data_IF_521134925327
#
_entry.id   IF_521134925327
#
_cell.length_a   1.000
_cell.length_b   1.000
_cell.length_c   1.000
_cell.angle_alpha   90.00
_cell.angle_beta   90.00
_cell.angle_gamma   90.00
#
_symmetry.space_group_name_H-M   'P 1'
#
loop_
_entity.id
_entity.type
_entity.pdbx_description
1 polymer ?
#
# COMPACT_ATOMS: atom_id res chain seq x y z
N UNK A 1 43.56 3.16 -23.31
CA UNK A 1 42.46 3.13 -22.65
C UNK A 1 41.50 4.24 -22.71
N UNK A 2 39.87 4.60 -23.17
CA UNK A 2 39.14 5.17 -23.80
C UNK A 2 38.89 5.81 -22.22
N UNK A 3 38.81 6.64 -22.42
CA UNK A 3 37.25 7.53 -21.22
C UNK A 3 35.97 7.38 -21.56
N UNK A 4 35.41 7.06 -21.33
CA UNK A 4 33.44 6.81 -21.40
C UNK A 4 33.31 8.03 -21.02
N UNK A 5 33.00 9.46 -21.19
CA UNK A 5 32.51 10.64 -21.10
C UNK A 5 31.12 9.66 -21.03
N UNK A 6 30.48 9.40 -19.65
CA UNK A 6 28.96 10.03 -19.10
C UNK A 6 28.55 10.98 -19.61
N UNK A 7 27.84 11.07 -20.28
CA UNK A 7 26.70 12.25 -20.71
C UNK A 7 25.86 12.43 -19.33
N UNK A 8 25.57 13.17 -18.54
CA UNK A 8 25.14 13.39 -17.57
C UNK A 8 23.56 13.68 -18.40
N UNK A 9 22.75 12.75 -18.62
CA UNK A 9 21.61 13.22 -19.52
C UNK A 9 20.66 14.55 -18.44
N UNK A 10 20.33 15.33 -18.92
CA UNK A 10 19.74 16.59 -18.49
C UNK A 10 18.68 16.25 -17.51
N UNK A 11 18.45 16.54 -16.20
CA UNK A 11 17.44 15.73 -15.53
C UNK A 11 16.07 16.68 -15.85
N UNK A 12 14.80 15.44 -16.72
CA UNK A 12 14.13 15.99 -17.23
C UNK A 12 13.28 16.50 -15.64
N UNK A 13 12.64 18.15 -16.07
CA UNK A 13 12.51 18.94 -14.43
C UNK A 13 10.42 18.72 -14.84
N UNK A 14 9.99 17.92 -14.31
CA UNK A 14 8.37 17.76 -14.36
C UNK A 14 7.57 19.41 -13.29
N UNK A 15 7.01 20.18 -13.92
CA UNK A 15 6.28 21.09 -13.53
C UNK A 15 4.82 20.15 -13.49
N UNK A 16 4.45 20.19 -11.80
CA UNK A 16 3.21 19.31 -11.22
C UNK A 16 2.33 20.49 -10.22
N UNK A 17 2.55 21.55 -10.36
CA UNK A 17 1.30 22.62 -9.81
C UNK A 17 2.47 24.11 -9.23
N UNK A 18 1.40 24.90 -8.37
CA UNK A 18 2.02 26.08 -8.23
C UNK A 18 1.82 26.40 -6.44
N UNK A 19 2.29 26.83 -5.65
CA UNK A 19 2.33 27.14 -4.46
C UNK A 19 0.63 28.25 -4.59
N UNK A 20 0.64 28.30 -2.86
CA UNK A 20 -0.44 29.46 -2.91
C UNK A 20 -0.37 30.99 -3.34
N UNK A 21 1.07 31.48 -3.53
CA UNK A 21 1.91 32.15 -4.15
C UNK A 21 2.48 32.45 -5.45
N UNK A 22 1.57 31.22 -6.38
CA UNK A 22 1.98 30.91 -7.94
C UNK A 22 3.47 30.73 -7.83
N UNK A 23 4.35 29.50 -7.07
CA UNK A 23 5.69 29.76 -7.17
C UNK A 23 5.16 28.61 -7.99
N UNK A 24 6.57 27.93 -8.76
CA UNK A 24 6.60 26.97 -9.91
C UNK A 24 7.20 25.32 -8.53
N UNK A 25 5.76 24.53 -8.50
CA UNK A 25 6.26 23.54 -8.15
C UNK A 25 7.18 22.51 -8.98
N UNK A 26 8.15 21.88 -8.71
CA UNK A 26 9.18 20.69 -9.74
C UNK A 26 9.51 19.51 -8.92
N UNK A 27 9.29 18.82 -9.67
CA UNK A 27 10.44 17.74 -9.25
C UNK A 27 10.78 17.27 -10.92
N UNK A 28 12.46 16.74 -10.48
CA UNK A 28 13.59 16.58 -10.98
C UNK A 28 13.22 14.85 -10.96
N UNK A 29 13.45 14.32 -12.00
CA UNK A 29 13.35 12.98 -12.57
C UNK A 29 15.26 12.63 -12.74
N UNK A 30 16.12 11.85 -12.07
CA UNK A 30 16.87 10.91 -12.21
C UNK A 30 17.19 9.63 -12.77
N UNK A 31 17.88 8.85 -13.29
CA UNK A 31 17.64 7.66 -13.75
C UNK A 31 16.50 7.24 -14.42
N UNK A 32 16.23 5.92 -14.67
CA UNK A 32 14.66 5.64 -15.61
C UNK A 32 14.88 4.09 -15.02
N UNK A 33 13.27 3.62 -14.47
CA UNK A 33 12.97 2.36 -14.77
C UNK A 33 11.40 1.78 -13.85
N UNK A 34 11.25 0.93 -13.47
CA UNK A 34 10.31 0.60 -13.34
C UNK A 34 9.67 0.93 -11.83
N UNK A 35 11.22 1.10 -10.70
CA UNK A 35 11.06 1.30 -9.30
C UNK A 35 11.26 2.55 -9.01
N UNK A 36 10.15 3.16 -9.35
CA UNK A 36 9.76 5.38 -8.76
C UNK A 36 9.95 5.44 -7.06
N UNK A 37 10.97 5.77 -6.96
CA UNK A 37 11.28 6.71 -5.55
C UNK A 37 10.83 8.04 -5.78
N UNK A 38 10.16 8.93 -4.93
CA UNK A 38 9.76 9.94 -4.23
C UNK A 38 10.72 10.56 -2.97
N UNK A 39 11.36 11.58 -3.41
CA UNK A 39 12.15 12.17 -2.15
C UNK A 39 12.06 14.02 -1.98
N UNK A 40 11.13 13.76 -0.92
CA UNK A 40 10.72 15.22 -0.38
C UNK A 40 11.36 16.13 0.24
N UNK A 41 12.28 17.02 0.35
CA UNK A 41 13.45 17.83 0.99
C UNK A 41 12.76 18.42 2.15
N UNK A 42 11.38 19.35 1.86
CA UNK A 42 10.66 19.75 2.93
C UNK A 42 8.99 20.13 2.61
N UNK A 43 8.76 20.18 3.55
CA UNK A 43 7.06 20.05 3.34
C UNK A 43 6.43 21.32 4.60
N UNK A 44 7.19 21.86 5.62
CA UNK A 44 7.29 22.51 6.44
C UNK A 44 8.54 23.67 6.28
N UNK A 45 8.33 25.27 6.12
CA UNK A 45 9.21 25.86 5.03
C UNK A 45 10.95 26.12 6.31
N UNK A 46 9.98 26.43 7.21
CA UNK A 46 11.30 26.14 7.96
C UNK A 46 12.25 25.09 8.40
N UNK A 47 12.27 23.60 7.39
CA UNK A 47 12.96 22.50 8.01
C UNK A 47 13.67 22.29 6.87
N UNK A 48 14.01 22.83 5.88
CA UNK A 48 15.36 22.63 4.89
C UNK A 48 16.34 21.87 4.40
N UNK A 49 16.89 21.15 5.58
CA UNK A 49 18.12 20.14 5.74
C UNK A 49 18.16 19.11 4.66
N UNK A 50 16.42 18.51 4.56
CA UNK A 50 16.68 17.58 3.46
C UNK A 50 17.31 17.77 1.92
N UNK A 51 17.28 19.39 1.37
CA UNK A 51 18.05 19.52 0.19
C UNK A 51 19.28 19.27 0.42
N UNK A 52 19.88 19.40 1.10
CA UNK A 52 21.44 18.87 1.12
C UNK A 52 21.70 17.29 1.12
N UNK A 53 20.16 16.36 0.75
CA UNK A 53 20.26 15.09 0.67
C UNK A 53 19.80 15.04 -0.81
N UNK A 54 18.96 15.82 -1.36
CA UNK A 54 18.50 15.88 -2.58
C UNK A 54 19.92 16.15 -3.51
N UNK A 55 20.66 17.77 -2.80
CA UNK A 55 21.58 17.71 -3.68
C UNK A 55 22.74 16.51 -3.95
N UNK A 56 22.63 15.82 -3.08
CA UNK A 56 23.27 14.16 -3.11
C UNK A 56 23.04 13.43 -4.23
N UNK A 57 21.68 13.12 -4.12
CA UNK A 57 20.65 12.05 -4.86
C UNK A 57 20.67 12.66 -6.34
N UNK A 58 20.71 14.05 -6.53
CA UNK A 58 21.10 14.40 -8.07
C UNK A 58 22.20 14.06 -8.67
N UNK A 59 23.52 13.64 -7.80
CA UNK A 59 24.93 13.62 -8.30
C UNK A 59 25.14 12.01 -8.82
N UNK A 60 24.29 11.11 -8.03
CA UNK A 60 24.17 9.72 -7.57
C UNK A 60 23.81 9.26 -8.73
N UNK A 61 24.27 8.02 -9.22
CA UNK A 61 23.38 6.77 -9.88
C UNK A 61 22.86 5.75 -9.42
N UNK A 62 21.18 5.88 -9.57
CA UNK A 62 20.85 5.14 -9.14
C UNK A 62 20.78 3.73 -9.41
N UNK A 63 20.15 3.09 -8.54
CA UNK A 63 20.44 1.14 -9.07
C UNK A 63 19.66 0.67 -10.35
N UNK A 64 20.19 0.24 -11.21
CA UNK A 64 19.68 -0.30 -12.52
C UNK A 64 17.94 -0.49 -12.25
N UNK A 65 16.98 0.16 -13.02
CA UNK A 65 15.74 -0.03 -12.49
C UNK A 65 15.14 0.91 -11.72
N UNK A 66 15.64 2.36 -11.20
CA UNK A 66 15.44 2.72 -10.01
C UNK A 66 15.40 4.51 -10.64
N UNK A 67 14.22 4.87 -10.62
CA UNK A 67 13.52 5.89 -10.84
C UNK A 67 13.77 7.16 -9.78
N UNK A 68 14.36 8.21 -9.21
CA UNK A 68 13.81 9.22 -8.93
C UNK A 68 13.60 10.31 -9.11
N UNK A 69 12.19 10.74 -8.13
CA UNK A 69 11.59 12.03 -8.48
C UNK A 69 12.15 13.01 -7.36
N UNK A 70 12.78 13.84 -7.40
CA UNK A 70 13.50 14.85 -6.34
C UNK A 70 12.43 15.98 -5.99
N UNK A 71 12.07 16.32 -4.96
CA UNK A 71 11.29 17.54 -5.08
C UNK A 71 11.73 18.39 -3.44
N UNK A 72 12.59 19.37 -4.04
CA UNK A 72 13.37 20.25 -2.95
C UNK A 72 12.26 20.79 -2.04
N UNK A 73 10.99 21.49 -2.60
CA UNK A 73 10.17 21.86 -1.12
C UNK A 73 8.74 21.75 -2.03
N UNK A 74 8.11 21.19 -1.13
CA UNK A 74 6.60 21.19 -1.64
C UNK A 74 5.43 22.82 -0.84
N UNK A 75 6.68 23.59 0.10
CA UNK A 75 5.87 24.85 -0.01
C UNK A 75 7.21 25.85 0.48
N UNK A 76 7.34 26.26 -1.19
CA UNK A 76 8.04 27.51 -1.50
C UNK A 76 7.76 28.61 -0.48
N UNK A 77 6.36 28.73 -0.53
CA UNK A 77 6.37 29.90 0.40
C UNK A 77 6.72 30.36 1.69
N UNK A 78 6.76 28.83 2.35
CA UNK A 78 6.85 28.87 3.54
C UNK A 78 8.78 28.82 3.39
N UNK A 79 9.28 28.43 2.90
CA UNK A 79 10.90 28.57 2.65
C UNK A 79 11.20 29.86 2.59
N UNK A 80 10.94 30.50 2.22
CA UNK A 80 11.19 31.91 1.46
C UNK A 80 10.83 33.25 2.75
N UNK A 81 9.31 32.88 3.55
CA UNK A 81 9.01 33.03 4.72
C UNK A 81 9.68 33.05 6.03
N UNK A 82 10.56 31.54 5.63
CA UNK A 82 11.21 30.90 6.96
C UNK A 82 9.77 30.23 8.30
N UNK A 83 8.84 29.89 7.31
CA UNK A 83 7.58 29.53 8.25
C UNK A 83 7.37 28.02 7.82
N UNK A 84 6.63 27.22 9.05
CA UNK A 84 6.27 25.96 9.37
C UNK A 84 5.21 25.70 8.36
N UNK A 85 4.35 27.09 8.12
CA UNK A 85 3.19 26.82 7.56
C UNK A 85 3.04 27.39 5.81
N UNK A 86 2.42 27.17 4.86
CA UNK A 86 1.89 27.63 3.84
C UNK A 86 2.02 28.66 3.69
N UNK A 87 1.86 29.87 2.27
CA UNK A 87 1.39 31.16 2.64
C UNK A 87 0.33 31.72 2.94
N UNK A 88 -0.82 30.53 3.42
CA UNK A 88 -2.22 30.66 3.79
C UNK A 88 -2.29 30.66 5.26
N UNK A 89 -1.19 30.36 5.99
CA UNK A 89 -1.03 30.12 7.08
C UNK A 89 -1.77 28.41 7.64
N UNK A 90 -1.15 27.69 6.70
CA UNK A 90 -1.61 25.95 6.73
C UNK A 90 -0.63 25.16 6.98
N UNK A 91 -0.64 24.08 7.90
CA UNK A 91 0.10 23.03 7.81
C UNK A 91 -0.43 21.90 6.94
N UNK A 92 0.70 21.78 6.04
CA UNK A 92 0.83 21.11 4.47
C UNK A 92 0.33 19.79 4.85
N UNK A 93 1.19 19.38 5.89
CA UNK A 93 1.17 17.91 6.56
C UNK A 93 0.09 17.52 7.59
N UNK A 94 -0.96 18.72 7.79
CA UNK A 94 -2.57 18.21 8.56
C UNK A 94 -3.17 18.13 7.39
N UNK A 95 -2.83 18.78 5.76
CA UNK A 95 -3.86 19.28 4.81
C UNK A 95 -4.67 18.02 4.01
N UNK A 96 -3.82 16.90 4.55
CA UNK A 96 -4.11 15.25 3.58
C UNK A 96 -5.44 14.85 3.90
N UNK A 97 -6.26 13.82 3.16
CA UNK A 97 -7.67 13.68 3.09
C UNK A 97 -7.46 12.44 4.18
N UNK A 98 -6.66 11.69 4.57
CA UNK A 98 -6.94 10.52 5.78
C UNK A 98 -6.80 11.44 6.58
N UNK A 99 -8.17 10.83 7.50
CA UNK A 99 -8.56 11.42 9.22
C UNK A 99 -8.14 12.63 9.44
N UNK A 100 -8.27 13.55 8.47
CA UNK A 100 -8.37 15.09 8.15
C UNK A 100 -9.62 15.26 9.21
N UNK A 101 -9.01 16.33 9.83
CA UNK A 101 -10.46 17.33 10.63
C UNK A 101 -9.72 18.32 10.63
N UNK A 102 -11.17 18.91 10.56
CA UNK A 102 -10.95 20.74 10.97
C UNK A 102 -10.60 20.81 12.19
N UNK A 103 -10.13 22.48 12.53
CA UNK A 103 -10.10 22.92 13.62
C UNK A 103 -8.65 23.92 14.00
N UNK A 104 -8.67 25.08 15.04
CA UNK A 104 -7.90 25.98 15.03
C UNK A 104 -7.87 27.10 13.89
N UNK A 105 -6.78 28.12 13.69
CA UNK A 105 -6.69 29.30 12.91
C UNK A 105 -5.61 29.74 12.31
N UNK A 106 -5.54 30.17 10.62
CA UNK A 106 -4.63 30.26 9.99
C UNK A 106 -3.26 31.07 11.01
N UNK A 107 -2.45 30.50 10.56
CA UNK A 107 -0.56 30.44 11.66
C UNK A 107 -0.62 29.20 13.11
N UNK A 108 -1.75 29.01 13.34
CA UNK A 108 -1.92 27.72 14.02
C UNK A 108 -0.49 26.84 13.62
N UNK A 109 0.06 26.60 14.55
CA UNK A 109 1.44 25.33 14.25
C UNK A 109 0.64 24.21 13.86
N UNK A 110 -0.25 23.73 13.64
CA UNK A 110 -1.45 22.55 13.15
C UNK A 110 -2.38 22.78 12.20
N UNK A 111 -2.83 24.10 11.81
CA UNK A 111 -3.74 24.28 11.22
C UNK A 111 -3.91 23.65 10.26
N UNK A 112 -5.58 22.81 10.16
CA UNK A 112 -4.88 21.90 8.77
C UNK A 112 -6.01 22.47 7.77
N UNK A 113 -6.18 23.68 7.30
CA UNK A 113 -6.64 24.23 6.06
C UNK A 113 -8.45 23.82 6.43
N UNK A 114 -9.22 25.05 5.98
CA UNK A 114 -10.48 25.09 5.76
C UNK A 114 -11.20 23.31 5.64
N UNK A 115 -10.64 22.52 4.65
CA UNK A 115 -11.09 21.10 4.40
C UNK A 115 -9.56 20.82 3.90
N UNK A 116 -10.08 19.16 3.99
CA UNK A 116 -8.76 18.59 3.21
C UNK A 116 -8.70 18.85 1.72
N UNK A 117 -7.18 18.84 1.24
CA UNK A 117 -6.39 19.07 -0.09
C UNK A 117 -7.60 20.90 0.11
N UNK A 118 -7.43 21.62 0.89
CA UNK A 118 -7.85 23.02 0.74
C UNK A 118 -6.57 24.01 -0.12
N UNK A 119 -5.49 23.35 0.19
CA UNK A 119 -4.37 23.75 -0.52
C UNK A 119 -3.62 23.51 -1.73
N UNK A 120 -2.95 25.11 -2.77
CA UNK A 120 -2.93 24.10 -4.00
C UNK A 120 -1.68 23.04 -3.89
N UNK A 121 -0.84 23.44 -3.18
CA UNK A 121 0.42 22.24 -2.88
C UNK A 121 -0.13 20.85 -2.61
N UNK A 122 -1.18 20.77 -1.55
CA UNK A 122 -0.91 19.50 -1.01
C UNK A 122 -2.22 18.70 -2.28
N UNK A 123 -3.11 19.50 -3.18
CA UNK A 123 -3.60 19.15 -4.53
C UNK A 123 -2.87 18.66 -5.53
N UNK A 124 -1.37 19.57 -5.43
CA UNK A 124 0.06 18.85 -5.92
C UNK A 124 0.44 17.79 -6.05
N UNK A 125 1.04 17.70 -4.81
CA UNK A 125 1.48 16.79 -4.32
C UNK A 125 0.61 15.47 -4.75
N UNK A 126 -1.39 15.57 -4.55
CA UNK A 126 -1.88 14.84 -4.66
C UNK A 126 -2.04 14.08 -6.07
N UNK A 127 -1.60 15.08 -7.13
CA UNK A 127 -2.23 15.26 -8.45
C UNK A 127 -0.25 13.94 -8.82
N UNK A 128 1.07 14.60 -8.23
CA UNK A 128 1.98 13.95 -8.64
C UNK A 128 2.11 12.23 -8.10
N UNK A 129 2.14 12.15 -6.95
CA UNK A 129 1.92 10.85 -6.48
C UNK A 129 1.23 10.22 -7.54
N UNK A 130 -0.52 10.69 -7.65
CA UNK A 130 -1.26 9.58 -8.41
C UNK A 130 -0.51 9.36 -9.82
N UNK A 131 0.03 10.45 -10.27
CA UNK A 131 1.32 9.91 -11.62
C UNK A 131 2.26 9.34 -11.66
N UNK A 132 3.39 9.16 -10.73
CA UNK A 132 4.25 8.71 -10.61
C UNK A 132 3.94 7.06 -10.09
N UNK A 133 3.12 7.28 -9.37
CA UNK A 133 2.86 6.26 -8.16
C UNK A 133 4.46 5.21 -7.73
N UNK A 134 4.59 6.06 -6.65
CA UNK A 134 5.91 5.92 -6.02
C UNK A 134 5.87 4.61 -5.17
N UNK A 135 7.14 3.69 -5.18
CA UNK A 135 7.11 2.10 -4.29
C UNK A 135 7.48 3.01 -2.96
N UNK A 136 8.05 4.18 -3.30
CA UNK A 136 9.30 4.61 -1.96
C UNK A 136 8.91 5.94 -1.75
N UNK A 137 8.67 6.30 -0.90
CA UNK A 137 8.55 8.27 -0.43
C UNK A 137 9.13 8.34 1.03
N UNK A 138 10.54 9.18 0.51
CA UNK A 138 10.93 9.50 1.54
C UNK A 138 10.36 11.23 2.22
N UNK A 139 10.01 11.51 2.92
CA UNK A 139 9.64 12.66 3.56
C UNK A 139 10.98 13.47 4.80
N UNK A 140 11.72 14.53 4.45
CA UNK A 140 12.61 14.99 4.88
C UNK A 140 11.91 16.10 6.42
N UNK A 141 11.86 15.73 7.47
CA UNK A 141 11.46 17.20 8.58
C UNK A 141 12.47 17.31 9.07
N UNK A 142 12.67 18.18 10.11
CA UNK A 142 13.42 18.22 11.23
C UNK A 142 12.32 18.88 12.72
N UNK A 143 12.84 18.00 13.74
CA UNK A 143 14.65 18.43 14.22
C UNK A 143 14.88 17.13 15.32
N UNK A 144 13.76 16.10 15.07
CA UNK A 144 13.70 15.38 16.39
C UNK A 144 14.61 13.63 16.05
N UNK A 145 15.43 13.99 15.15
CA UNK A 145 16.42 12.95 15.04
C UNK A 145 16.07 11.53 15.10
N UNK A 146 14.95 11.01 14.19
CA UNK A 146 14.43 9.57 14.37
C UNK A 146 13.92 9.68 13.19
N UNK A 147 13.58 8.41 12.75
CA UNK A 147 12.66 7.33 11.26
C UNK A 147 11.48 7.36 11.89
N UNK A 148 10.03 8.12 11.33
CA UNK A 148 8.87 7.37 11.67
C UNK A 148 9.08 6.20 11.54
N UNK A 149 7.97 5.08 12.13
CA UNK A 149 7.31 3.83 11.52
C UNK A 149 5.93 4.69 11.26
N UNK A 150 5.90 5.26 10.19
CA UNK A 150 4.44 5.78 10.02
C UNK A 150 3.67 4.81 9.08
N UNK A 151 2.34 5.01 9.29
CA UNK A 151 0.84 4.36 9.62
C UNK A 151 1.10 3.88 8.05
N UNK A 152 0.84 2.39 8.05
CA UNK A 152 0.66 1.79 6.53
C UNK A 152 2.16 1.87 5.63
N UNK A 153 3.10 2.75 6.07
CA UNK A 153 4.36 2.07 5.52
C UNK A 153 5.03 0.39 5.96
N UNK A 154 5.85 -0.44 5.34
CA UNK A 154 6.42 -1.66 5.91
C UNK A 154 7.45 -1.28 6.57
N UNK A 155 7.53 -1.67 8.04
CA UNK A 155 8.05 -1.38 9.03
C UNK A 155 9.77 -2.10 8.85
N UNK A 156 10.03 -3.16 7.62
CA UNK A 156 11.10 -3.49 7.59
C UNK A 156 12.00 -2.81 6.54
N UNK A 157 11.37 -1.73 5.74
CA UNK A 157 11.78 -1.17 5.36
C UNK A 157 12.53 -0.09 5.73
N UNK A 158 11.47 0.95 6.26
CA UNK A 158 11.64 1.89 7.70
C UNK A 158 13.04 1.05 8.45
N UNK A 159 13.13 0.39 9.15
CA UNK A 159 13.99 0.47 9.84
C UNK A 159 15.14 0.05 9.48
N UNK A 160 15.25 -0.75 8.19
CA UNK A 160 16.59 -1.09 7.45
C UNK A 160 16.88 0.52 6.66
N UNK A 161 16.16 1.40 6.49
CA UNK A 161 17.05 2.64 6.43
C UNK A 161 17.04 3.16 7.37
N UNK A 162 16.26 3.49 8.59
CA UNK A 162 16.96 4.07 9.92
C UNK A 162 18.24 3.20 10.29
N UNK A 163 18.67 1.62 10.43
CA UNK A 163 19.85 1.49 10.70
C UNK A 163 20.81 2.08 9.79
N UNK A 164 20.70 2.08 8.55
CA UNK A 164 21.59 2.72 7.34
C UNK A 164 22.07 4.08 7.95
N UNK A 165 21.30 5.02 8.49
CA UNK A 165 21.72 6.15 8.61
C UNK A 165 21.90 6.46 10.30
N UNK A 166 21.75 5.37 11.21
CA UNK A 166 22.35 5.64 12.50
C UNK A 166 20.86 6.35 13.32
N UNK A 167 19.78 6.09 13.18
CA UNK A 167 18.91 6.77 13.51
C UNK A 167 18.02 6.15 14.23
N UNK A 168 17.51 6.24 15.53
CA UNK A 168 16.12 5.25 16.15
C UNK A 168 14.97 5.70 15.16
N UNK A 169 14.41 3.79 14.72
CA UNK A 169 12.87 3.76 14.24
C UNK A 169 11.68 4.02 15.78
N UNK A 170 11.22 5.18 15.10
CA UNK A 170 9.84 5.24 16.53
C UNK A 170 8.46 5.28 15.65
N UNK A 171 7.65 5.30 16.48
CA UNK A 171 6.83 4.94 15.74
C UNK A 171 6.04 6.82 16.59
N UNK A 172 5.85 8.26 16.04
CA UNK A 172 5.26 9.14 16.19
C UNK A 172 3.84 8.89 16.59
N UNK A 173 3.45 9.93 17.22
CA UNK A 173 1.42 10.33 17.30
C UNK A 173 1.42 10.13 16.21
N UNK A 174 -0.34 9.32 15.97
CA UNK A 174 -0.74 9.17 14.50
C UNK A 174 -1.64 10.45 14.25
N UNK A 175 -0.83 11.35 13.87
CA UNK A 175 -1.13 12.84 13.01
C UNK A 175 -2.60 12.77 12.19
N UNK A 176 -3.35 12.98 12.74
CA UNK A 176 -4.27 12.95 11.03
C UNK A 176 -4.09 14.03 9.97
N UNK A 177 -4.25 13.95 8.85
CA UNK A 177 -4.34 14.72 7.40
C UNK A 177 -2.50 14.59 7.12
N UNK A 178 -2.05 13.33 6.95
CA UNK A 178 -0.47 13.67 7.09
C UNK A 178 -0.60 12.91 5.81
N UNK A 179 0.62 13.37 4.58
CA UNK A 179 0.97 12.79 3.76
C UNK A 179 1.06 11.86 3.49
N UNK A 180 2.15 11.17 4.62
CA UNK A 180 2.41 9.78 4.74
C UNK A 180 1.13 8.69 4.95
N UNK A 181 0.72 8.97 5.64
CA UNK A 181 -0.75 8.53 6.13
C UNK A 181 -1.48 8.15 4.70
N UNK A 182 -1.48 9.45 4.49
CA UNK A 182 -2.70 9.66 3.37
C UNK A 182 -2.29 8.93 2.15
N UNK A 183 -0.57 8.62 1.84
CA UNK A 183 -0.67 7.99 0.69
C UNK A 183 -0.44 6.64 1.17
N UNK A 184 0.24 5.91 1.75
CA UNK A 184 0.00 3.95 2.37
C UNK A 184 -0.93 4.05 2.40
N UNK A 185 -2.08 4.44 2.81
CA UNK A 185 -3.62 4.09 2.90
C UNK A 185 -4.62 4.10 1.68
N UNK A 186 -4.12 4.71 0.49
CA UNK A 186 -4.61 5.17 -0.82
C UNK A 186 -3.73 4.79 -1.60
N UNK A 187 -2.77 4.13 -1.37
CA UNK A 187 -1.91 3.30 -2.77
C UNK A 187 -1.39 1.85 -1.58
N UNK A 188 -1.96 1.06 -1.36
CA UNK A 188 -1.17 -0.04 -0.39
C UNK A 188 -0.10 -0.65 -0.93
N UNK A 189 0.82 -1.01 -0.49
CA UNK A 189 2.01 -1.89 -1.38
C UNK A 189 3.17 -0.63 -1.24
N UNK A 190 2.81 0.43 -1.21
CA UNK A 190 3.95 1.59 -1.18
C UNK A 190 4.00 1.93 0.40
N UNK A 191 5.74 2.31 0.59
CA UNK A 191 6.49 2.84 1.57
C UNK A 191 6.60 4.55 1.70
N UNK A 192 5.86 5.37 2.56
CA UNK A 192 6.24 6.75 2.86
C UNK A 192 5.79 6.89 4.00
N UNK A 193 7.78 7.57 4.62
CA UNK A 193 7.88 7.53 5.75
C UNK A 193 8.41 8.57 6.10
N UNK A 194 8.32 9.66 7.03
CA UNK A 194 9.22 10.48 7.45
C UNK A 194 10.30 10.56 8.10
N UNK A 195 11.68 11.14 7.72
CA UNK A 195 12.73 11.16 8.28
C UNK A 195 12.71 12.55 9.35
N UNK A 196 12.69 12.63 10.31
CA UNK A 196 13.46 13.35 11.03
C UNK A 196 14.91 14.15 11.15
N UNK A 197 15.68 14.79 10.22
CA UNK A 197 16.51 15.40 10.84
C UNK A 197 17.14 15.86 12.20
N UNK A 198 18.80 15.98 12.09
CA UNK A 198 18.64 16.97 13.29
C UNK A 198 18.53 18.50 12.87
N UNK A 199 18.42 19.76 14.26
CA UNK A 199 18.21 20.91 13.94
C UNK A 199 19.30 21.57 13.27
N UNK A 200 19.03 23.03 12.69
CA UNK A 200 20.14 23.16 11.46
C UNK A 200 20.31 22.51 10.18
N UNK A 201 21.59 23.12 9.51
CA UNK A 201 22.12 22.44 8.56
C UNK A 201 22.96 20.93 8.67
N UNK A 202 22.23 20.25 7.83
CA UNK A 202 23.02 19.12 7.70
C UNK A 202 24.01 18.78 7.20
N UNK A 203 25.16 17.72 7.80
CA UNK A 203 26.60 17.78 7.29
C UNK A 203 26.93 17.23 6.16
N UNK A 204 27.56 17.32 5.94
CA UNK A 204 27.53 16.73 4.21
C UNK A 204 28.01 15.21 4.36
N UNK A 205 28.50 14.40 5.36
CA UNK A 205 28.70 13.18 5.71
C UNK A 205 27.22 12.65 6.06
N UNK A 206 26.76 12.97 6.48
CA UNK A 206 25.16 12.77 7.05
C UNK A 206 24.42 13.28 5.98
N UNK A 207 24.27 13.58 5.16
CA UNK A 207 23.59 13.93 3.29
C UNK A 207 23.89 12.54 2.60
N UNK A 208 25.14 12.59 2.76
CA UNK A 208 26.02 11.59 1.95
C UNK A 208 25.06 9.83 2.60
N UNK A 209 24.91 9.80 3.59
CA UNK A 209 24.80 8.93 4.43
C UNK A 209 23.33 8.36 3.86
N UNK A 210 22.62 9.71 4.36
CA UNK A 210 20.76 9.16 4.10
C UNK A 210 20.93 9.46 2.18
N UNK A 211 21.30 9.83 1.67
CA UNK A 211 21.57 9.63 -0.02
C UNK A 211 21.92 8.02 -0.11
N UNK A 212 22.71 7.71 0.10
CA UNK A 212 22.90 6.18 -0.06
C UNK A 212 22.08 5.35 0.61
N UNK A 213 21.18 5.65 1.54
CA UNK A 213 20.38 5.22 2.77
C UNK A 213 18.88 4.64 1.16
N UNK A 214 18.68 5.81 0.94
CA UNK A 214 17.32 6.15 -0.02
C UNK A 214 17.89 5.12 -1.28
N UNK A 215 18.78 5.01 -1.75
CA UNK A 215 19.31 4.51 -3.35
C UNK A 215 19.31 2.77 -2.39
N UNK A 216 19.55 2.48 -1.38
CA UNK A 216 19.78 1.16 -0.67
C UNK A 216 18.17 0.71 -0.32
N UNK A 217 17.22 1.47 0.20
CA UNK A 217 15.81 1.14 0.25
C UNK A 217 15.06 0.90 -0.97
N UNK A 218 15.29 1.36 -1.69
CA UNK A 218 14.63 1.69 -3.29
C UNK A 218 13.66 0.11 -3.75
N UNK A 219 14.91 -0.81 -4.16
CA UNK A 219 14.81 -2.52 -4.43
C UNK A 219 13.82 -3.44 -3.50
N UNK A 220 14.44 -2.88 -1.66
CA UNK A 220 13.22 -2.98 -0.84
C UNK A 220 11.82 -3.01 -0.52
N UNK A 221 11.80 -1.92 -1.04
CA UNK A 221 10.51 -1.07 -1.26
C UNK A 221 9.71 -2.02 -2.43
N UNK A 222 10.21 -2.20 -3.44
CA UNK A 222 9.65 -3.60 -4.34
C UNK A 222 9.55 -4.47 -4.67
N UNK A 223 10.39 -5.38 -3.60
CA UNK A 223 10.11 -6.86 -3.05
C UNK A 223 8.69 -6.69 -2.16
N UNK A 224 8.56 -5.71 -1.55
CA UNK A 224 7.02 -5.58 -1.26
C UNK A 224 5.95 -5.87 -1.43
N UNK A 225 6.02 -5.12 -2.70
CA UNK A 225 4.73 -5.07 -4.21
C UNK A 225 5.12 -6.14 -5.29
N UNK A 226 6.29 -7.05 -5.77
CA UNK A 226 6.61 -8.25 -6.26
C UNK A 226 5.71 -9.20 -5.94
N UNK A 227 4.92 -9.28 -7.38
CA UNK A 227 4.41 -10.63 -7.17
C UNK A 227 5.24 -12.33 -6.59
N UNK A 228 4.67 -12.58 -5.86
CA UNK A 228 5.54 -13.74 -4.68
C UNK A 228 5.67 -14.68 -5.83
N UNK A 229 6.21 -15.78 -5.78
CA UNK A 229 6.21 -17.20 -6.58
C UNK A 229 4.99 -17.59 -6.07
N UNK A 230 4.30 -17.72 -7.29
CA UNK A 230 3.05 -18.49 -7.86
C UNK A 230 3.04 -20.04 -8.04
N UNK A 231 2.66 -20.82 -7.65
CA UNK A 231 2.57 -22.53 -8.46
C UNK A 231 0.94 -22.48 -8.93
N UNK A 232 0.63 -22.56 -10.56
CA UNK A 232 -0.33 -22.71 -10.54
C UNK A 232 -0.79 -24.06 -11.20
N UNK A 233 -1.91 -24.39 -10.12
CA UNK A 233 -2.42 -25.73 -9.94
C UNK A 233 -3.99 -25.35 -10.10
N UNK A 234 -4.48 -24.93 -11.23
CA UNK A 234 -5.84 -25.07 -11.58
C UNK A 234 -6.57 -26.27 -11.65
N UNK A 235 -7.85 -25.48 -10.76
CA UNK A 235 -9.43 -26.37 -10.80
C UNK A 235 -9.74 -26.24 -11.96
N UNK A 236 -10.67 -27.08 -12.39
CA UNK A 236 -11.53 -27.19 -13.57
C UNK A 236 -12.37 -26.24 -13.74
N UNK A 237 -11.98 -25.49 -14.77
CA UNK A 237 -13.20 -24.21 -14.76
C UNK A 237 -13.78 -23.97 -16.09
N UNK A 238 -13.93 -24.66 -16.81
CA UNK A 238 -14.90 -24.82 -17.75
C UNK A 238 -16.02 -24.19 -18.17
N UNK A 239 -16.90 -24.41 -19.52
CA UNK A 239 -17.81 -24.01 -20.04
C UNK A 239 -18.87 -24.20 -18.82
N UNK A 240 -18.98 -25.60 -18.28
CA UNK A 240 -19.95 -25.67 -17.56
C UNK A 240 -20.10 -24.69 -16.34
N UNK A 241 -18.99 -25.06 -15.47
CA UNK A 241 -18.56 -23.82 -14.62
C UNK A 241 -19.07 -22.88 -14.11
N UNK A 242 -17.94 -21.92 -15.91
CA UNK A 242 -18.46 -20.35 -16.07
C UNK A 242 -20.36 -19.98 -16.11
N UNK A 243 -21.38 -21.18 -17.20
CA UNK A 243 -22.29 -21.12 -16.90
C UNK A 243 -23.17 -21.04 -15.57
N UNK A 244 -22.39 -21.98 -14.56
CA UNK A 244 -23.31 -21.75 -13.31
C UNK A 244 -22.66 -20.84 -12.85
N UNK A 245 -21.38 -20.14 -12.87
CA UNK A 245 -21.12 -19.09 -11.59
C UNK A 245 -22.50 -17.79 -12.44
N UNK A 246 -22.41 -17.91 -14.04
CA UNK A 246 -23.61 -16.87 -14.24
C UNK A 246 -24.61 -16.85 -13.81
N UNK A 247 -25.32 -18.14 -13.94
CA UNK A 247 -26.76 -17.91 -12.87
C UNK A 247 -26.61 -17.91 -11.48
N UNK A 248 -25.76 -18.01 -10.74
CA UNK A 248 -25.66 -18.16 -9.21
C UNK A 248 -25.57 -16.13 -9.13
N UNK A 249 -24.35 -15.68 -9.99
CA UNK A 249 -24.47 -14.32 -9.52
C UNK A 249 -25.15 -13.40 -10.06
N UNK A 250 -26.39 -13.72 -11.44
CA UNK A 250 -27.61 -13.84 -11.51
C UNK A 250 -28.47 -13.24 -10.25
N UNK A 251 -28.20 -14.58 -9.73
CA UNK A 251 -29.23 -15.05 -8.58
C UNK A 251 -29.09 -14.23 -7.55
N UNK A 252 -27.46 -14.09 -7.24
CA UNK A 252 -27.17 -13.52 -6.05
C UNK A 252 -26.91 -12.16 -6.45
N UNK A 253 -26.34 -11.37 -6.89
CA UNK A 253 -25.92 -10.05 -7.26
C UNK A 253 -26.94 -9.28 -8.17
N UNK A 254 -27.56 -10.09 -9.00
CA UNK A 254 -28.56 -9.53 -9.92
C UNK A 254 -27.94 -9.47 -11.28
N UNK A 255 -26.55 -9.75 -11.85
CA UNK A 255 -26.09 -10.01 -12.98
C UNK A 255 -25.55 -11.12 -13.52
N UNK A 256 -25.46 -11.23 -14.68
CA UNK A 256 -25.66 -12.67 -14.93
C UNK A 256 -23.75 -12.74 -15.51
N UNK A 257 -22.95 -13.20 -14.82
CA UNK A 257 -21.25 -12.39 -15.29
C UNK A 257 -20.65 -13.49 -14.33
N UNK A 258 -19.63 -14.33 -14.67
CA UNK A 258 -18.77 -14.73 -14.69
C UNK A 258 -17.50 -14.26 -13.59
N UNK A 259 -17.64 -12.52 -14.34
CA UNK A 259 -16.17 -11.95 -14.26
C UNK A 259 -15.87 -11.28 -12.84
N UNK A 260 -15.07 -11.55 -12.46
CA UNK A 260 -14.57 -10.90 -10.99
C UNK A 260 -14.17 -9.49 -10.79
N UNK A 261 -14.24 -8.33 -10.04
CA UNK A 261 -13.90 -7.09 -10.14
C UNK A 261 -13.40 -7.05 -8.65
N UNK A 262 -12.26 -7.41 -8.24
CA UNK A 262 -11.73 -7.47 -7.05
C UNK A 262 -11.73 -5.72 -6.21
N UNK A 263 -12.43 -6.07 -4.91
CA UNK A 263 -12.17 -4.96 -4.08
C UNK A 263 -12.24 -5.23 -2.64
N UNK A 264 -12.20 -6.50 -2.43
CA UNK A 264 -11.49 -7.14 -1.37
C UNK A 264 -10.77 -8.38 -1.20
N UNK A 265 -10.16 -8.36 -0.48
CA UNK A 265 -9.52 -9.38 -0.26
C UNK A 265 -10.21 -10.31 1.23
N UNK A 266 -10.66 -11.68 1.05
CA UNK A 266 -11.24 -12.60 1.80
C UNK A 266 -10.01 -13.82 2.74
N UNK A 267 -9.57 -13.41 3.69
CA UNK A 267 -8.92 -14.47 4.41
C UNK A 267 -9.92 -16.26 4.95
N UNK A 268 -9.07 -17.00 4.51
CA UNK A 268 -9.87 -18.40 4.97
C UNK A 268 -8.71 -19.37 5.57
N UNK A 269 -9.79 -20.37 6.14
CA UNK A 269 -8.69 -21.71 6.30
C UNK A 269 -9.27 -22.44 5.75
N UNK A 270 -8.93 -23.60 5.09
CA UNK A 270 -9.49 -25.27 4.43
C UNK A 270 -9.92 -25.71 5.52
N UNK A 271 -10.02 -25.57 7.13
CA UNK A 271 -10.31 -26.97 8.10
C UNK A 271 -9.69 -27.93 7.49
N UNK A 272 -8.52 -28.36 6.60
CA UNK A 272 -7.96 -29.73 6.41
C UNK A 272 -6.46 -29.64 6.47
N UNK A 273 -5.92 -30.65 6.86
CA UNK A 273 -4.39 -30.55 6.51
C UNK A 273 -3.32 -30.62 5.56
N UNK A 274 -4.36 -30.99 4.77
CA UNK A 274 -3.30 -30.65 3.53
C UNK A 274 -3.82 -29.64 2.06
N UNK A 275 -3.00 -29.45 1.48
CA UNK A 275 -3.20 -28.94 0.16
C UNK A 275 -3.82 -29.76 -0.66
N UNK A 276 -3.80 -31.33 -1.27
CA UNK A 276 -4.59 -31.97 -1.87
C UNK A 276 -5.61 -31.91 -1.54
N UNK A 277 -6.37 -32.42 0.09
CA UNK A 277 -7.56 -32.09 0.00
C UNK A 277 -8.79 -30.99 -0.30
N UNK A 278 -7.73 -29.66 0.13
CA UNK A 278 -8.08 -28.48 -0.41
C UNK A 278 -8.62 -28.64 -1.64
N UNK A 279 -7.58 -28.42 -2.24
CA UNK A 279 -7.53 -28.96 -3.67
C UNK A 279 -8.47 -29.71 -4.98
N UNK A 280 -8.83 -30.77 -4.29
CA UNK A 280 -10.13 -31.79 -4.62
C UNK A 280 -11.40 -31.47 -4.12
N UNK A 281 -11.73 -31.00 -3.35
CA UNK A 281 -12.83 -30.34 -2.62
C UNK A 281 -12.93 -29.06 -3.66
N UNK A 282 -12.15 -28.22 -3.87
CA UNK A 282 -12.54 -27.01 -4.93
C UNK A 282 -12.75 -27.79 -6.66
N UNK A 283 -11.93 -28.55 -6.82
CA UNK A 283 -11.53 -29.25 -8.32
C UNK A 283 -12.96 -29.98 -8.59
N UNK A 284 -13.47 -30.81 -7.43
CA UNK A 284 -14.47 -31.48 -7.32
C UNK A 284 -16.05 -30.81 -8.39
N UNK A 285 -16.60 -29.46 -8.04
CA UNK A 285 -17.13 -28.53 -8.09
C UNK A 285 -18.63 -29.54 -8.12
N UNK A 286 -18.47 -29.72 -6.90
CA UNK A 286 -19.72 -30.57 -6.25
C UNK A 286 -20.48 -29.27 -5.86
N UNK A 287 -22.55 -29.35 -5.52
CA UNK A 287 -23.04 -28.76 -5.13
C UNK A 287 -22.41 -28.31 -3.44
N UNK A 288 -22.37 -27.33 -2.81
CA UNK A 288 -22.49 -27.73 -1.12
C UNK A 288 -22.73 -27.91 -0.29
N UNK A 289 -22.32 -28.94 0.66
CA UNK A 289 -23.35 -29.28 1.86
C UNK A 289 -24.50 -28.86 2.51
N UNK A 290 -23.83 -27.25 2.44
CA UNK A 290 -24.53 -26.00 3.62
C UNK A 290 -25.99 -26.00 2.55
N UNK A 291 -25.71 -25.40 1.36
CA UNK A 291 -26.76 -24.42 0.67
C UNK A 291 -27.50 -24.81 -0.57
N UNK A 292 -26.21 -26.79 -1.13
CA UNK A 292 -26.29 -27.10 -2.03
C UNK A 292 -26.81 -26.28 -3.29
N UNK A 293 -25.64 -25.43 -3.13
CA UNK A 293 -25.71 -24.81 -4.44
C UNK A 293 -24.46 -24.87 -5.55
N UNK A 294 -25.22 -24.38 -7.05
CA UNK A 294 -23.50 -24.76 -8.12
C UNK A 294 -23.32 -23.10 -8.43
N UNK A 295 -22.12 -22.99 -8.94
CA UNK A 295 -21.15 -23.49 -8.97
C UNK A 295 -20.74 -24.30 -7.45
N UNK A 296 -19.88 -25.10 -6.99
CA UNK A 296 -19.44 -25.90 -6.32
C UNK A 296 -18.33 -24.84 -5.27
N UNK A 297 -18.17 -24.48 -4.24
CA UNK A 297 -17.08 -23.60 -3.54
C UNK A 297 -15.79 -23.60 -4.27
N UNK A 298 -14.95 -22.59 -4.53
CA UNK A 298 -13.43 -22.52 -4.73
C UNK A 298 -13.12 -21.64 -3.80
N UNK A 299 -11.50 -21.31 -3.68
CA UNK A 299 -11.16 -19.97 -3.71
C UNK A 299 -9.61 -20.14 -5.09
N UNK A 300 -9.25 -18.66 -5.01
CA UNK A 300 -8.55 -17.87 -5.72
C UNK A 300 -7.06 -18.25 -5.58
N UNK A 301 -6.53 -18.70 -4.37
CA UNK A 301 -5.36 -19.14 -3.43
C UNK A 301 -5.56 -20.12 -2.75
N UNK A 302 -4.91 -20.69 -2.53
CA UNK A 302 -4.15 -21.63 -1.32
C UNK A 302 -2.44 -21.48 -0.76
N UNK A 303 -2.64 -21.01 0.36
CA UNK A 303 -1.24 -20.82 1.11
C UNK A 303 -0.89 -22.43 1.82
N UNK A 304 0.28 -22.86 1.22
CA UNK A 304 0.50 -24.07 1.95
C UNK A 304 1.32 -23.97 3.35
N UNK A 305 1.18 -24.96 4.51
CA UNK A 305 2.10 -24.73 5.87
C UNK A 305 3.72 -24.19 5.87
N UNK A 306 4.54 -25.15 4.70
CA UNK A 306 5.62 -24.38 4.20
C UNK A 306 5.48 -23.04 3.57
N UNK A 307 4.63 -22.36 3.49
CA UNK A 307 4.64 -20.94 2.34
C UNK A 307 4.74 -21.13 0.89
N UNK A 308 4.47 -22.25 0.40
CA UNK A 308 3.96 -22.47 -0.96
C UNK A 308 2.84 -21.47 -1.12
N UNK A 309 2.29 -20.47 -1.90
CA UNK A 309 1.08 -20.30 -2.96
C UNK A 309 0.84 -20.88 -4.01
N UNK A 310 -0.02 -21.50 -4.02
CA UNK A 310 -0.76 -22.16 -5.40
C UNK A 310 -2.26 -21.14 -5.44
N UNK A 311 -1.88 -20.85 -6.94
CA UNK A 311 -3.07 -19.95 -7.60
C UNK A 311 -3.83 -21.29 -8.31
N UNK A 312 -5.39 -21.36 -7.70
CA UNK A 312 -6.14 -22.30 -8.47
C UNK A 312 -6.86 -21.79 -9.72
N UNK A 313 -7.31 -20.74 -9.27
CA UNK A 313 -8.71 -19.93 -10.23
C UNK A 313 -7.67 -18.57 -11.06
N UNK A 314 -8.09 -17.91 -12.01
CA UNK A 314 -8.03 -16.68 -12.86
C UNK A 314 -8.67 -15.70 -12.06
N UNK A 315 -8.15 -14.64 -11.38
CA UNK A 315 -8.43 -13.26 -10.83
C UNK A 315 -9.25 -12.44 -11.29
N UNK A 316 -9.59 -13.15 -13.01
CA UNK A 316 -10.85 -12.54 -13.65
C UNK A 316 -12.28 -13.20 -13.81
N UNK A 317 -12.11 -14.33 -13.02
CA UNK A 317 -13.43 -15.32 -12.44
C UNK A 317 -13.97 -14.99 -11.01
N UNK A 318 -14.89 -14.88 -10.84
CA UNK A 318 -15.41 -15.39 -9.96
C UNK A 318 -15.45 -16.54 -9.39
N UNK A 319 -15.31 -16.73 -7.75
CA UNK A 319 -15.16 -18.05 -7.18
C UNK A 319 -15.77 -17.85 -6.04
N UNK A 320 -16.54 -19.29 -5.30
CA UNK A 320 -17.45 -19.22 -4.71
C UNK A 320 -17.04 -19.44 -3.45
N UNK A 321 -16.66 -18.24 -2.54
CA UNK A 321 -16.60 -18.64 -1.57
C UNK A 321 -16.70 -17.85 0.25
N UNK A 322 -17.42 -16.95 -0.60
CA UNK A 322 -17.76 -15.64 0.38
C UNK A 322 -19.31 -14.83 0.05
N UNK A 323 -20.66 -15.79 0.88
CA UNK A 323 -21.74 -15.37 0.60
C UNK A 323 -21.60 -14.00 0.65
N UNK A 324 -22.21 -13.40 -0.59
CA UNK A 324 -22.45 -11.54 -0.77
C UNK A 324 -21.55 -10.83 -0.96
N UNK A 325 -20.15 -11.49 -1.21
CA UNK A 325 -19.02 -10.79 -1.73
C UNK A 325 -18.21 -11.50 -2.66
N UNK A 326 -18.91 -12.55 -3.07
CA UNK A 326 -17.91 -13.63 -4.67
C UNK A 326 -17.47 -12.90 -5.83
N UNK A 327 -18.19 -11.74 -5.99
CA UNK A 327 -18.23 -10.88 -7.72
C UNK A 327 -17.32 -9.54 -7.10
N UNK A 328 -17.07 -9.41 -5.45
CA UNK A 328 -15.88 -8.28 -5.37
C UNK A 328 -14.95 -9.13 -4.60
N UNK A 329 -14.57 -10.28 -3.99
CA UNK A 329 -13.37 -11.02 -3.39
C UNK A 329 -13.00 -11.71 -4.54
N UNK A 330 -11.50 -11.61 -3.30
CA UNK A 330 -10.86 -12.57 -3.66
C UNK A 330 -10.36 -13.63 -2.90
N UNK A 331 -10.53 -15.15 -2.32
CA UNK A 331 -10.33 -15.22 -1.86
C UNK A 331 -9.03 -16.07 -1.29
N UNK A 332 -8.29 -16.23 -0.26
CA UNK A 332 -7.47 -16.50 -0.13
C UNK A 332 -7.50 -17.78 0.95
N UNK A 333 -7.47 -19.02 0.65
CA UNK A 333 -7.35 -20.32 1.86
C UNK A 333 -5.96 -20.27 2.38
N UNK A 334 -5.90 -20.75 3.65
CA UNK A 334 -4.58 -21.22 4.59
C UNK A 334 -5.05 -22.82 4.73
N UNK A 335 -3.45 -23.66 4.25
CA UNK A 335 -3.79 -24.89 4.86
C UNK A 335 -3.64 -24.85 6.19
N UNK A 336 -4.84 -25.31 7.37
CA UNK A 336 -4.89 -25.03 8.66
C UNK A 336 -6.17 -25.26 8.93
N UNK A 337 -6.88 -25.50 10.48
CA UNK A 337 -8.03 -25.49 10.92
C UNK A 337 -8.26 -24.45 11.88
N UNK A 338 -7.13 -23.24 12.29
CA UNK A 338 -7.67 -22.11 13.04
C UNK A 338 -6.68 -20.95 12.64
N UNK A 339 -7.52 -19.78 13.48
CA UNK A 339 -6.74 -18.63 12.91
C UNK A 339 -5.21 -18.61 13.97
N UNK A 340 -5.20 -19.29 15.05
CA UNK A 340 -4.27 -19.25 15.86
C UNK A 340 -2.69 -20.00 14.82
N UNK A 341 -2.97 -21.33 14.40
CA UNK A 341 -1.89 -22.42 13.87
C UNK A 341 -2.02 -21.34 12.77
N UNK A 342 -2.74 -20.81 11.41
CA UNK A 342 -1.58 -20.40 10.50
C UNK A 342 -1.21 -18.81 11.28
N UNK A 343 -1.43 -18.00 11.90
CA UNK A 343 -0.51 -17.03 12.55
C UNK A 343 0.42 -17.19 12.96
N UNK A 344 0.44 -18.36 13.89
CA UNK A 344 1.52 -19.44 15.06
C UNK A 344 2.75 -19.74 13.35
N UNK A 345 2.35 -19.80 12.61
CA UNK A 345 3.09 -20.63 11.56
C UNK A 345 4.03 -19.59 10.86
N UNK A 346 5.10 -19.05 10.60
CA UNK A 346 6.39 -17.60 10.05
C UNK A 346 6.37 -18.07 9.02
N UNK A 347 6.69 -19.54 7.85
CA UNK A 347 6.87 -19.35 6.59
C UNK A 347 5.14 -19.23 6.24
N UNK A 348 4.36 -19.63 6.40
CA UNK A 348 2.80 -19.66 5.85
C UNK A 348 2.44 -17.98 5.92
N UNK A 349 2.63 -18.09 7.37
CA UNK A 349 2.29 -16.31 7.50
C UNK A 349 2.78 -15.31 6.53
N UNK A 350 3.76 -15.38 6.79
CA UNK A 350 4.96 -14.84 5.32
C UNK A 350 4.68 -14.41 3.89
N UNK A 351 4.34 -16.15 3.78
CA UNK A 351 3.26 -16.41 2.34
C UNK A 351 2.44 -15.57 1.73
N UNK A 352 1.32 -15.44 3.23
CA UNK A 352 0.17 -15.07 3.00
C UNK A 352 0.47 -13.66 2.58
N UNK A 353 1.21 -12.88 3.64
CA UNK A 353 1.31 -11.21 3.95
C UNK A 353 1.91 -11.12 2.86
N UNK A 354 3.15 -11.76 1.75
CA UNK A 354 3.44 -11.12 0.06
C UNK A 354 2.24 -11.34 -0.26
N UNK A 355 1.46 -12.15 -0.94
CA UNK A 355 0.69 -12.76 -1.49
C UNK A 355 -0.26 -10.98 -1.41
N UNK A 356 -1.21 -11.16 -0.18
CA UNK A 356 -2.35 -9.79 0.22
C UNK A 356 -1.53 -8.75 -0.08
N UNK A 357 -0.50 -7.96 0.33
CA UNK A 357 0.47 -7.59 -0.45
C UNK A 357 0.49 -6.72 -2.13
N UNK A 358 1.05 -8.11 -2.69
CA UNK A 358 0.96 -7.97 -3.90
C UNK A 358 -0.70 -7.23 -4.45
N UNK A 359 -1.55 -8.41 -4.19
CA UNK A 359 -2.91 -8.18 -4.44
C UNK A 359 -3.71 -6.54 -4.19
N UNK A 360 -3.42 -6.21 -3.22
CA UNK A 360 -3.49 -4.79 -2.33
C UNK A 360 -3.04 -4.08 -3.70
N UNK A 361 -1.55 -3.87 -4.12
CA UNK A 361 -1.24 -3.09 -4.79
C UNK A 361 -1.55 -3.17 -6.39
N UNK A 362 -1.95 -4.50 -6.64
CA UNK A 362 -2.72 -4.79 -8.34
C UNK A 362 -3.91 -4.46 -8.40
N UNK A 363 -4.89 -4.23 -7.00
CA UNK A 363 -5.76 -3.95 -7.16
C UNK A 363 -6.91 -2.61 -6.66
N UNK A 364 -5.62 -2.12 -5.58
CA UNK A 364 -5.82 -1.09 -5.26
C UNK A 364 -6.68 -0.73 -4.08
N UNK A 365 -6.75 -2.40 -3.37
CA UNK A 365 -7.44 -2.36 -2.27
C UNK A 365 -6.84 -2.40 -1.15
N UNK A 366 -7.72 -1.29 -0.03
CA UNK A 366 -6.90 -0.98 0.77
C UNK A 366 -6.97 -1.88 1.99
N UNK A 367 -5.76 -1.96 3.03
CA UNK A 367 -5.90 -2.72 4.50
C UNK A 367 -6.95 -2.90 5.08
N UNK A 368 -7.87 -1.84 5.06
CA UNK A 368 -9.61 -2.60 6.07
C UNK A 368 -10.65 -3.05 4.88
N UNK A 369 -10.32 -3.49 3.76
CA UNK A 369 -10.88 -4.15 2.96
C UNK A 369 -10.10 -5.69 2.44
N UNK A 370 -9.25 -6.00 3.35
CA UNK A 370 -8.59 -7.07 3.94
C UNK A 370 -9.26 -7.78 5.11
N UNK A 371 -9.73 -8.70 4.95
CA UNK A 371 -11.13 -9.13 6.22
C UNK A 371 -10.65 -10.75 6.03
N UNK A 372 -11.05 -11.41 7.60
CA UNK A 372 -11.62 -12.72 7.29
C UNK A 372 -13.42 -12.77 7.24
N UNK A 373 -13.39 -13.90 7.15
CA UNK A 373 -14.68 -14.77 6.48
C UNK A 373 -16.03 -14.07 7.95
N UNK A 374 -15.32 -14.34 8.91
CA UNK A 374 -15.99 -13.69 9.96
C UNK A 374 -16.41 -12.30 10.08
N UNK A 375 -15.72 -11.66 9.21
CA UNK A 375 -16.05 -9.77 8.75
C UNK A 375 -16.82 -9.89 7.97
N UNK A 376 -17.45 -10.67 6.99
CA UNK A 376 -17.83 -10.49 5.96
C UNK A 376 -18.99 -9.58 6.00
N UNK A 377 -19.95 -10.08 6.50
CA UNK A 377 -21.25 -9.37 6.70
C UNK A 377 -20.90 -7.71 7.61
N UNK A 378 -19.92 -7.30 7.76
CA UNK A 378 -19.20 -5.55 8.14
C UNK A 378 -18.52 -5.21 6.72
N UNK A 379 -18.34 -5.79 5.68
CA UNK A 379 -17.98 -4.64 4.54
C UNK A 379 -18.75 -4.06 3.78
N UNK A 380 -18.40 -2.84 3.46
CA UNK A 380 -19.49 -2.03 2.46
C UNK A 380 -19.42 -2.53 0.93
N UNK A 381 -18.64 -3.49 0.53
CA UNK A 381 -19.34 -4.80 -0.53
C UNK A 381 -20.23 -5.58 -0.39
N UNK A 382 -20.12 -6.15 0.88
CA UNK A 382 -21.44 -7.38 1.06
C UNK A 382 -22.61 -6.84 0.15
N UNK A 383 -23.20 -7.53 -0.29
CA UNK A 383 -25.11 -7.63 -0.88
C UNK A 383 -24.91 -8.82 -1.30
N UNK A 384 -26.25 -9.17 -0.59
CA UNK A 384 -26.79 -10.23 -1.05
C UNK A 384 -28.23 -10.25 -1.30
N UNK A 385 -28.91 -10.78 -2.69
CA UNK A 385 -29.94 -10.46 -3.21
C UNK A 385 -31.20 -11.99 -2.35
N UNK A 386 -30.77 -12.67 -2.31
CA UNK A 386 -31.29 -13.75 -1.61
C UNK A 386 -31.22 -13.97 0.05
N UNK A 387 -32.69 -13.58 0.07
CA UNK A 387 -32.96 -12.66 1.65
C UNK A 387 -32.19 -13.72 2.64
N UNK A 388 -32.81 -15.07 3.06
CA UNK A 388 -32.05 -16.72 3.86
C UNK A 388 -30.85 -16.10 4.11
N UNK A 389 -30.10 -15.80 2.75
CA UNK A 389 -28.28 -15.78 2.92
C UNK A 389 -27.87 -14.45 3.39
N UNK A 390 -28.33 -13.34 3.47
CA UNK A 390 -27.75 -12.30 3.84
C UNK A 390 -27.59 -11.77 5.21
N UNK A 391 -27.28 -12.84 5.92
CA UNK A 391 -26.41 -13.19 7.59
C UNK A 391 -25.53 -13.88 7.51
N UNK A 392 -26.02 -14.91 6.10
CA UNK A 392 -24.83 -15.86 6.52
C UNK A 392 -23.13 -15.80 6.42
N UNK A 393 -22.51 -16.00 7.53
CA UNK A 393 -20.94 -15.87 7.15
C UNK A 393 -20.46 -17.33 8.52
N UNK A 394 -19.00 -17.69 8.26
CA UNK A 394 -18.34 -18.73 8.31
C UNK A 394 -17.22 -17.88 9.72
N UNK A 395 -16.37 -18.43 10.70
CA UNK A 395 -15.97 -17.97 12.12
C UNK A 395 -14.78 -18.03 11.69
N UNK A 396 -14.14 -18.29 10.47
CA UNK A 396 -12.68 -18.54 9.95
C UNK A 396 -12.10 -16.36 10.10
N UNK A 397 -11.01 -16.46 10.06
CA UNK A 397 -10.10 -15.33 10.49
C UNK A 397 -11.13 -14.21 11.29
N UNK A 398 -11.39 -14.65 12.58
CA UNK A 398 -12.56 -13.73 13.25
C UNK A 398 -11.39 -12.51 13.12
N UNK A 399 -12.21 -11.42 13.72
CA UNK A 399 -11.27 -10.03 14.02
C UNK A 399 -10.65 -9.62 14.65
N UNK A 400 -10.15 -10.56 16.08
CA UNK A 400 -9.05 -10.29 17.00
C UNK A 400 -8.06 -10.99 16.03
N UNK A 401 -8.01 -12.23 14.91
CA UNK A 401 -6.87 -12.62 14.58
C UNK A 401 -6.62 -11.86 12.98
N UNK A 402 -7.81 -10.94 12.53
CA UNK A 402 -7.67 -10.08 11.59
C UNK A 402 -6.95 -9.10 11.68
N UNK A 403 -7.27 -8.31 13.26
CA UNK A 403 -6.33 -7.03 13.94
C UNK A 403 -4.72 -7.66 13.88
N UNK A 404 -4.26 -8.69 14.20
CA UNK A 404 -2.82 -9.22 14.10
C UNK A 404 -2.45 -9.36 12.98
N UNK A 405 -3.21 -9.73 11.97
CA UNK A 405 -3.18 -9.81 10.52
C UNK A 405 -2.51 -8.54 9.92
N UNK A 406 -3.51 -7.52 9.83
CA UNK A 406 -3.62 -6.16 9.33
C UNK A 406 -2.82 -5.55 10.07
N UNK A 407 -2.69 -5.81 10.94
CA UNK A 407 -1.40 -5.07 11.71
C UNK A 407 0.22 -5.39 10.85
N UNK A 408 0.59 -6.30 10.62
CA UNK A 408 1.21 -6.67 9.48
C UNK A 408 1.50 -6.19 8.55
N UNK A 409 0.47 -6.09 7.91
CA UNK A 409 0.00 -5.91 6.40
C UNK A 409 0.79 -4.16 6.47
#
# INVERSE_FOLDING_TARGET
MPRVLALAAAAASLLFGHSAQDRPLRAERVGEGPVKVLVVGSIHGNETAGSAVLARLRRSAPPPGVELWLVDSVNPDGVRRGTRQNARGVDLNRNFGRRWAGGGRAFDTYFPGRRAFSEPESRAVRRLVRRIRPSLTVWYHQHMRLVNLSSGADPRVVRAYARRVGLPARTLPNYRGTATSWQNHTFPGTSAFVVELPAGPLRAASARRHARAVLAAAPAATDAQARPRIVWKKIPFGATRKAQTRAYAKRHYGTATHTLRPKVVVEHFTASSTFSSAWNTFAANAPDVELHERPGVCSHFIVDKDGTIYQLVSLKLICRHTVGLNDRAIGIEHVGSSDAEILGRPRQLRASLRLTRWLQARYAITTKNVIGHAESLSSPYHHERVARLRTQTHGDFARPAMRRYRAKL
#
